data_IF_129610169399
#
_entry.id   IF_129610169399
#
_cell.length_a   1.000
_cell.length_b   1.000
_cell.length_c   1.000
_cell.angle_alpha   90.00
_cell.angle_beta   90.00
_cell.angle_gamma   90.00
#
_symmetry.space_group_name_H-M   'P 1'
#
loop_
_entity.id
_entity.type
_entity.pdbx_description
1 polymer ?
#
# COMPACT_ATOMS: atom_id res chain seq x y z
N UNK A 1 9.03 -3.74 -12.46
CA UNK A 1 7.85 -4.46 -11.22
C UNK A 1 7.00 -4.35 -10.58
N UNK A 2 5.64 -4.65 -10.39
CA UNK A 2 4.79 -4.36 -9.19
C UNK A 2 4.60 -5.57 -8.49
N UNK A 3 4.83 -4.92 -7.26
CA UNK A 3 4.29 -5.45 -5.50
C UNK A 3 2.76 -5.28 -5.49
N UNK A 4 2.23 -6.01 -5.37
CA UNK A 4 1.30 -5.72 -4.65
C UNK A 4 0.71 -7.09 -3.63
N UNK A 5 0.17 -6.05 -2.14
CA UNK A 5 0.03 -6.73 -0.98
C UNK A 5 0.58 -8.19 -0.12
N UNK A 6 0.31 -8.97 -0.40
CA UNK A 6 1.03 -9.72 0.38
C UNK A 6 2.07 -10.59 -0.73
N UNK A 7 2.75 -9.77 -1.38
CA UNK A 7 3.50 -10.63 -2.45
C UNK A 7 4.87 -9.91 -1.62
N UNK A 8 4.75 -9.23 -1.17
CA UNK A 8 5.83 -8.62 -0.49
C UNK A 8 6.21 -9.65 1.07
N UNK A 9 5.18 -10.30 1.10
CA UNK A 9 5.82 -11.79 2.06
C UNK A 9 6.36 -13.13 1.28
N UNK A 10 6.38 -12.63 0.38
CA UNK A 10 7.54 -13.90 -0.27
C UNK A 10 9.18 -13.84 -0.82
N UNK A 11 9.31 -14.86 -0.91
CA UNK A 11 10.87 -14.59 -0.73
C UNK A 11 11.76 -14.18 0.39
N UNK A 12 11.37 -14.32 1.06
CA UNK A 12 11.85 -13.59 2.40
C UNK A 12 13.71 -13.53 2.56
N UNK A 13 13.81 -14.94 1.59
CA UNK A 13 15.73 -14.75 1.91
C UNK A 13 16.62 -15.11 0.82
N UNK A 14 15.82 -13.81 -0.35
CA UNK A 14 16.16 -13.39 -1.40
C UNK A 14 16.24 -12.14 -1.58
N UNK A 15 17.80 -11.76 -1.15
CA UNK A 15 18.22 -10.11 -0.96
C UNK A 15 17.76 -9.18 -1.71
N UNK A 16 17.95 -9.94 -3.50
CA UNK A 16 17.83 -8.83 -4.83
C UNK A 16 15.68 -8.38 -4.27
N UNK A 17 14.96 -9.45 -3.92
CA UNK A 17 13.70 -9.44 -4.39
C UNK A 17 13.61 -8.01 -3.22
N UNK A 18 14.18 -8.76 -2.15
CA UNK A 18 14.25 -7.86 -0.58
C UNK A 18 14.23 -6.20 -0.91
N UNK A 19 15.49 -5.76 -1.62
CA UNK A 19 16.11 -4.83 -2.38
C UNK A 19 14.48 -4.11 -3.25
N UNK A 20 14.36 -5.18 -3.69
CA UNK A 20 13.30 -4.32 -5.01
C UNK A 20 12.05 -4.22 -4.66
N UNK A 21 11.85 -4.71 -3.31
CA UNK A 21 9.91 -4.17 -2.54
C UNK A 21 10.70 -3.40 -1.07
N UNK A 22 11.58 -3.12 -0.69
CA UNK A 22 12.54 -2.07 0.08
C UNK A 22 11.74 -2.48 1.32
N UNK A 23 10.57 -2.93 1.23
CA UNK A 23 10.17 -3.80 3.25
C UNK A 23 9.11 -4.64 2.58
N UNK A 24 9.00 -5.57 3.54
CA UNK A 24 8.35 -7.02 3.38
C UNK A 24 7.91 -7.75 5.06
N UNK A 25 6.94 -8.26 5.12
CA UNK A 25 6.39 -8.45 6.52
C UNK A 25 6.26 -10.11 6.12
N UNK A 26 6.24 -11.09 7.49
CA UNK A 26 5.81 -12.27 8.21
C UNK A 26 7.28 -13.36 6.99
N UNK A 27 6.88 -14.72 7.34
CA UNK A 27 8.35 -15.65 6.93
C UNK A 27 9.40 -15.74 7.34
N UNK A 28 9.40 -15.13 8.66
CA UNK A 28 10.48 -15.24 9.39
C UNK A 28 11.26 -14.23 9.66
N UNK A 29 11.28 -13.06 8.66
CA UNK A 29 11.95 -11.45 8.54
C UNK A 29 11.90 -10.92 9.95
N UNK A 30 12.89 -10.86 10.67
CA UNK A 30 13.10 -10.01 12.20
C UNK A 30 14.06 -8.69 11.47
N UNK A 31 14.81 -8.21 12.52
CA UNK A 31 15.85 -6.91 12.30
C UNK A 31 17.27 -8.05 11.73
N UNK A 32 17.25 -8.84 11.22
CA UNK A 32 18.56 -9.59 10.41
C UNK A 32 18.06 -8.94 9.35
N UNK A 33 16.99 -8.60 8.48
CA UNK A 33 16.39 -8.26 7.50
C UNK A 33 16.05 -6.54 7.30
N UNK A 34 16.78 -5.67 8.14
CA UNK A 34 16.00 -4.62 8.07
C UNK A 34 15.59 -3.97 9.04
N UNK A 35 15.72 -2.59 9.12
CA UNK A 35 14.33 -2.08 10.31
C UNK A 35 13.03 -2.14 9.30
N UNK A 36 12.00 -1.54 10.91
CA UNK A 36 10.82 -0.85 10.64
C UNK A 36 10.98 0.06 9.81
N UNK A 37 10.15 0.40 9.02
CA UNK A 37 9.85 1.85 8.20
C UNK A 37 8.83 2.65 8.43
N UNK A 38 8.50 3.63 8.89
CA UNK A 38 7.57 4.52 8.59
C UNK A 38 7.83 5.95 8.90
N UNK A 39 6.44 6.68 8.25
CA UNK A 39 6.77 8.01 8.84
C UNK A 39 6.22 8.58 9.54
N UNK A 40 7.30 9.94 9.87
CA UNK A 40 7.06 10.58 11.24
C UNK A 40 7.65 11.73 11.44
N UNK A 41 7.19 13.07 11.74
CA UNK A 41 7.19 14.66 11.70
C UNK A 41 8.30 15.18 10.40
N UNK A 42 7.30 14.32 9.38
CA UNK A 42 7.05 14.73 8.25
C UNK A 42 8.44 13.82 7.12
N UNK A 43 9.22 13.21 7.49
CA UNK A 43 10.06 12.15 7.13
C UNK A 43 9.61 10.97 7.45
N UNK A 44 10.34 10.20 6.15
CA UNK A 44 10.63 8.57 6.35
C UNK A 44 11.61 8.23 7.03
N UNK A 45 10.97 8.03 9.21
CA UNK A 45 12.41 7.26 9.52
C UNK A 45 12.36 5.24 9.75
N UNK A 46 13.19 4.95 10.50
CA UNK A 46 13.57 3.61 10.60
C UNK A 46 13.49 3.32 12.34
N UNK A 47 13.34 2.52 12.41
CA UNK A 47 13.51 1.74 14.03
C UNK A 47 14.08 0.57 13.86
N UNK A 48 15.52 0.53 14.32
CA UNK A 48 16.17 -1.25 14.43
C UNK A 48 15.78 -1.85 15.44
N UNK A 49 15.30 -1.64 16.53
CA UNK A 49 14.81 -2.79 17.46
C UNK A 49 14.30 -4.13 16.88
N UNK A 50 14.41 -5.39 17.72
CA UNK A 50 14.67 -5.95 17.62
C UNK A 50 13.10 -6.61 17.62
N UNK A 51 12.93 -7.76 16.73
CA UNK A 51 11.08 -8.31 16.51
C UNK A 51 10.82 -8.50 15.22
N UNK A 52 9.63 -9.54 15.04
CA UNK A 52 8.91 -10.06 13.98
C UNK A 52 8.45 -9.19 13.05
N UNK A 53 8.80 -9.21 11.16
CA UNK A 53 8.66 -8.07 10.35
C UNK A 53 6.95 -8.74 10.58
N UNK A 54 6.14 -7.75 10.19
CA UNK A 54 4.51 -7.64 9.38
C UNK A 54 3.39 -8.08 10.31
N UNK A 55 2.86 -6.95 10.37
CA UNK A 55 0.87 -7.08 11.24
C UNK A 55 0.14 -6.37 10.67
N UNK A 56 -1.04 -6.39 10.78
CA UNK A 56 -2.38 -5.62 10.32
C UNK A 56 -3.12 -5.76 11.88
N UNK A 57 -4.06 -4.66 11.84
CA UNK A 57 -4.97 -4.58 12.79
C UNK A 57 -6.34 -5.05 12.18
N UNK A 58 -7.46 -4.70 12.97
CA UNK A 58 -8.68 -4.40 12.24
C UNK A 58 -8.78 -4.40 10.52
N UNK A 59 -9.86 -4.81 9.79
CA UNK A 59 -10.06 -4.35 8.35
C UNK A 59 -11.01 -3.31 8.90
N UNK A 60 -10.49 -2.14 8.50
CA UNK A 60 -11.40 -0.99 8.88
C UNK A 60 -11.16 0.24 7.61
N UNK A 61 -12.01 1.01 7.22
CA UNK A 61 -11.93 1.88 6.53
C UNK A 61 -11.04 2.48 6.95
N UNK A 62 -9.38 3.27 6.34
CA UNK A 62 -8.69 4.22 6.52
C UNK A 62 -8.21 5.24 6.17
N UNK A 63 -7.73 6.65 6.24
CA UNK A 63 -7.37 7.70 5.16
C UNK A 63 -5.97 7.54 4.81
N UNK A 64 -6.05 7.37 3.38
CA UNK A 64 -4.67 7.08 2.50
C UNK A 64 -4.17 8.92 3.05
N UNK A 65 -2.67 9.65 3.08
CA UNK A 65 -2.04 10.24 2.76
C UNK A 65 -0.62 10.44 2.22
N UNK A 66 -0.89 11.49 1.02
CA UNK A 66 -0.18 11.71 0.23
C UNK A 66 0.96 11.96 0.86
N UNK A 67 2.50 11.81 0.43
CA UNK A 67 3.50 12.78 1.03
C UNK A 67 4.39 12.83 -0.35
N UNK A 68 4.35 12.47 -1.12
CA UNK A 68 4.60 13.34 -2.48
C UNK A 68 3.70 13.37 -3.76
N UNK A 69 3.20 14.42 -3.70
CA UNK A 69 2.15 14.85 -4.54
C UNK A 69 2.89 15.23 -5.97
N UNK A 70 4.33 15.33 -6.42
CA UNK A 70 4.52 15.69 -7.51
C UNK A 70 5.23 14.50 -8.30
N UNK A 71 5.26 13.14 -7.31
CA UNK A 71 5.52 11.99 -7.94
C UNK A 71 4.24 11.36 -9.14
N UNK A 72 4.79 10.98 -10.62
CA UNK A 72 4.19 11.05 -11.54
C UNK A 72 2.72 9.79 -11.14
N UNK A 73 2.93 8.90 -10.40
CA UNK A 73 1.73 8.01 -9.71
C UNK A 73 0.79 9.26 -8.93
N UNK A 74 1.04 10.01 -8.10
CA UNK A 74 0.00 10.47 -7.57
C UNK A 74 -0.53 12.16 -7.74
N UNK A 75 0.66 12.33 -8.64
CA UNK A 75 -0.04 13.88 -9.51
C UNK A 75 -1.70 13.54 -9.98
N UNK A 76 -1.87 14.95 -9.09
CA UNK A 76 -3.51 15.47 -9.20
C UNK A 76 -4.74 14.36 -8.63
N UNK A 77 -3.98 13.50 -7.97
CA UNK A 77 -4.84 12.55 -6.84
C UNK A 77 -5.37 14.19 -5.56
N UNK A 78 -6.44 13.71 -4.80
CA UNK A 78 -6.27 14.52 -3.80
C UNK A 78 -5.21 14.23 -2.39
N UNK A 79 -5.13 15.04 -1.99
CA UNK A 79 -4.01 15.26 -0.20
C UNK A 79 -4.17 14.20 0.21
N UNK A 80 -5.20 13.64 0.60
CA UNK A 80 -5.89 12.62 1.32
C UNK A 80 -7.13 11.72 0.83
N UNK A 81 -7.35 11.17 0.94
CA UNK A 81 -8.70 10.05 0.61
C UNK A 81 -8.76 8.75 1.64
N UNK A 82 -10.09 8.08 1.58
CA UNK A 82 -10.71 7.19 2.12
C UNK A 82 -10.34 5.63 1.82
N UNK A 83 -9.22 4.86 2.10
CA UNK A 83 -9.54 3.56 1.16
C UNK A 83 -10.78 2.84 1.96
N UNK A 84 -11.05 1.82 1.66
CA UNK A 84 -12.24 1.19 1.75
C UNK A 84 -11.67 -0.25 2.66
N UNK A 85 -11.88 -0.96 3.89
CA UNK A 85 -11.63 -1.93 4.94
C UNK A 85 -10.49 -2.69 4.33
N UNK A 86 -9.95 -2.48 4.38
CA UNK A 86 -8.33 -3.75 3.64
C UNK A 86 -7.30 -3.47 5.35
N UNK A 87 -6.40 -4.97 5.23
CA UNK A 87 -5.26 -5.32 6.12
C UNK A 87 -4.25 -4.13 5.66
N UNK A 88 -4.27 -2.59 6.55
CA UNK A 88 -3.44 -2.30 7.08
C UNK A 88 -2.22 -2.57 7.37
N UNK A 89 -0.91 -2.85 6.67
CA UNK A 89 -0.04 -3.76 6.61
C UNK A 89 1.07 -2.42 7.36
N UNK A 90 1.10 -3.94 8.81
CA UNK A 90 2.31 -2.72 9.69
C UNK A 90 3.39 -3.13 9.96
N UNK A 91 4.12 -2.79 10.69
CA UNK A 91 5.75 -3.10 11.21
C UNK A 91 6.27 -4.01 9.90
N UNK A 92 6.43 -3.53 8.55
CA UNK A 92 7.04 -3.92 7.60
C UNK A 92 8.90 -3.89 8.01
N UNK A 93 9.76 -4.92 7.60
CA UNK A 93 10.98 -4.84 8.05
C UNK A 93 11.54 -4.53 5.99
N UNK A 94 12.96 -4.12 6.16
CA UNK A 94 13.52 -4.23 5.33
C UNK A 94 14.95 -2.98 4.81
N UNK A 95 15.35 -2.84 3.74
CA UNK A 95 16.54 -2.20 3.53
C UNK A 95 16.10 -0.90 3.39
N UNK A 96 14.78 -0.41 3.32
CA UNK A 96 13.93 0.63 3.55
C UNK A 96 13.77 0.89 1.83
N UNK A 97 12.56 1.59 1.82
CA UNK A 97 11.81 1.95 0.45
C UNK A 97 12.65 2.99 0.16
N UNK A 98 12.87 3.68 -1.24
CA UNK A 98 12.96 4.78 -1.59
C UNK A 98 12.61 5.43 -1.69
N UNK A 99 11.45 5.65 -2.19
CA UNK A 99 10.53 7.07 -1.88
C UNK A 99 8.94 6.52 -2.03
N UNK A 100 8.63 7.03 -0.22
CA UNK A 100 7.17 6.77 0.16
C UNK A 100 6.42 7.67 -0.73
N UNK A 101 5.34 7.16 -1.14
CA UNK A 101 4.53 8.07 -1.74
C UNK A 101 3.52 8.50 -1.05
N UNK A 102 2.76 7.51 0.08
CA UNK A 102 1.24 7.64 0.65
C UNK A 102 1.50 6.66 1.94
N UNK A 103 1.23 7.36 2.73
CA UNK A 103 0.79 6.33 3.82
C UNK A 103 -0.10 6.23 4.74
N UNK A 104 -0.74 5.72 5.88
CA UNK A 104 -1.95 5.36 6.56
C UNK A 104 -1.49 5.04 8.15
N UNK A 105 -2.47 6.15 8.67
CA UNK A 105 -2.31 5.81 10.52
C UNK A 105 -2.92 4.47 10.71
N UNK A 106 -1.83 3.60 11.67
CA UNK A 106 -2.45 2.21 11.65
C UNK A 106 -2.93 2.78 13.31
N UNK A 107 -4.21 2.99 13.42
CA UNK A 107 -4.29 2.93 14.58
C UNK A 107 -4.92 2.10 15.60
N UNK A 108 -4.06 2.27 16.65
CA UNK A 108 -3.82 1.51 17.79
C UNK A 108 -5.50 0.66 18.68
N UNK A 109 -6.35 1.47 18.71
CA UNK A 109 -7.70 1.69 18.72
C UNK A 109 -8.77 0.21 17.89
N UNK A 110 -7.98 0.44 16.28
CA UNK A 110 -7.87 -1.17 15.49
C UNK A 110 -6.92 -1.92 15.68
N UNK A 111 -6.57 -2.60 17.26
CA UNK A 111 -4.84 -3.01 16.92
C UNK A 111 -3.65 -2.76 16.11
N UNK A 112 -3.94 -1.79 15.44
CA UNK A 112 -2.74 -0.90 14.78
C UNK A 112 -1.04 -0.59 15.47
N UNK A 113 -0.49 -0.13 15.13
CA UNK A 113 0.88 0.01 15.81
C UNK A 113 1.62 1.22 16.02
N UNK A 114 0.41 2.28 15.83
CA UNK A 114 0.31 3.59 16.50
C UNK A 114 1.43 4.31 15.21
N UNK A 115 1.42 4.16 14.55
CA UNK A 115 2.70 4.65 13.36
C UNK A 115 1.90 4.74 12.10
N UNK A 116 2.46 6.18 11.29
CA UNK A 116 2.01 6.04 9.63
C UNK A 116 2.93 4.76 8.87
N UNK A 117 2.23 3.99 8.53
CA UNK A 117 2.70 3.02 7.92
C UNK A 117 2.57 3.02 6.35
N UNK A 118 3.99 2.94 5.49
CA UNK A 118 3.78 2.81 4.25
C UNK A 118 2.62 2.56 3.62
N UNK A 119 2.30 2.44 2.44
CA UNK A 119 1.26 2.23 1.54
C UNK A 119 1.49 2.02 -0.11
N UNK A 120 1.73 3.56 -0.49
CA UNK A 120 2.29 3.37 -2.06
C UNK A 120 3.68 3.66 -1.78
N UNK A 121 4.48 2.69 -2.32
CA UNK A 121 5.79 3.04 -2.40
C UNK A 121 6.60 2.90 -4.30
N UNK A 122 7.55 3.33 -4.77
CA UNK A 122 8.51 3.72 -5.60
C UNK A 122 9.59 3.33 -5.34
N UNK A 123 10.52 1.98 -6.10
CA UNK A 123 11.68 1.89 -5.55
C UNK A 123 12.66 1.97 -6.81
N UNK A 124 13.91 1.69 -6.72
CA UNK A 124 14.67 1.18 -8.25
C UNK A 124 15.25 -0.21 -7.66
N UNK A 125 15.59 -0.88 -8.98
CA UNK A 125 16.88 -1.87 -8.79
C UNK A 125 17.74 -2.10 -10.30
N UNK A 126 18.53 -1.36 -10.53
CA UNK A 126 19.26 -1.35 -11.37
C UNK A 126 18.75 -0.42 -12.20
N UNK A 127 18.67 -0.66 -13.68
CA UNK A 127 17.85 0.32 -14.52
C UNK A 127 16.17 0.19 -14.06
N UNK A 128 15.56 -0.70 -13.19
CA UNK A 128 14.44 -1.05 -12.90
C UNK A 128 13.42 -0.18 -11.97
N UNK A 129 11.94 0.26 -12.37
CA UNK A 129 11.19 0.99 -11.19
C UNK A 129 10.61 0.19 -10.98
N UNK A 130 10.34 -0.30 -9.53
CA UNK A 130 9.41 -0.90 -8.90
C UNK A 130 8.22 -0.20 -8.20
N UNK A 131 7.05 -0.38 -8.59
CA UNK A 131 5.27 0.09 -7.72
C UNK A 131 5.71 -0.75 -6.62
N UNK A 132 5.00 -0.55 -5.52
CA UNK A 132 4.49 -1.52 -4.39
C UNK A 132 4.03 -0.91 -3.86
N UNK A 133 2.84 -1.37 -3.35
CA UNK A 133 1.35 -1.09 -2.45
C UNK A 133 1.38 -2.44 -1.58
N UNK A 134 0.84 -1.77 -0.47
CA UNK A 134 0.51 -2.99 0.65
C UNK A 134 -1.10 -3.00 0.22
N UNK A 135 -1.33 -2.11 -0.16
CA UNK A 135 -2.92 -1.93 -0.29
C UNK A 135 -3.95 -3.55 -1.02
N UNK A 136 -4.68 -4.07 -0.95
CA UNK A 136 -5.55 -5.21 -2.17
C UNK A 136 -5.55 -6.73 -1.41
N UNK A 137 -5.81 -6.97 -0.07
CA UNK A 137 -5.92 -7.96 0.50
C UNK A 137 -6.77 -9.05 0.05
N UNK A 138 -8.08 -8.30 0.04
CA UNK A 138 -9.32 -8.64 -0.72
C UNK A 138 -10.13 -8.30 -1.76
N UNK A 139 -11.59 -9.00 -1.63
CA UNK A 139 -12.28 -8.13 -3.06
C UNK A 139 -12.45 -6.70 -2.79
N UNK A 140 -12.65 -6.18 -1.20
CA UNK A 140 -13.60 -4.99 -0.74
C UNK A 140 -12.06 -4.37 -1.09
N UNK A 141 -10.52 -4.56 -0.46
CA UNK A 141 -9.61 -3.71 -1.10
C UNK A 141 -9.24 -3.42 -2.39
N UNK A 142 -9.47 -4.47 -3.06
CA UNK A 142 -9.35 -4.54 -5.02
C UNK A 142 -10.07 -3.62 -5.59
N UNK A 143 -11.47 -4.11 -5.13
CA UNK A 143 -12.87 -2.77 -5.24
C UNK A 143 -12.61 -1.69 -5.56
N UNK A 144 -12.23 -1.79 -4.20
CA UNK A 144 -11.95 0.34 -4.26
C UNK A 144 -11.24 1.13 -5.51
N UNK A 145 -11.93 2.26 -6.05
CA UNK A 145 -11.22 2.99 -6.74
C UNK A 145 -10.04 2.94 -6.80
N UNK A 146 -9.86 3.74 -5.06
CA UNK A 146 -8.52 4.44 -5.14
C UNK A 146 -6.85 2.94 -5.44
N UNK A 147 -7.50 1.97 -5.23
CA UNK A 147 -7.03 0.92 -5.33
C UNK A 147 -6.31 0.85 -6.79
N UNK A 148 -7.25 0.68 -7.48
CA UNK A 148 -7.31 0.06 -9.01
C UNK A 148 -6.89 1.16 -9.65
N UNK A 149 -6.52 2.48 -9.29
CA UNK A 149 -6.95 3.78 -10.12
C UNK A 149 -5.06 3.92 -9.56
N UNK A 150 -4.60 3.73 -8.10
CA UNK A 150 -2.81 3.80 -7.63
C UNK A 150 -2.53 2.85 -8.67
N UNK A 151 -3.20 1.19 -8.61
CA UNK A 151 -2.72 0.33 -9.33
C UNK A 151 -2.03 0.32 -10.79
N UNK A 152 -2.94 0.62 -11.57
CA UNK A 152 -2.76 1.54 -12.93
C UNK A 152 -1.65 1.85 -13.39
N UNK A 153 -2.30 3.35 -12.52
CA UNK A 153 -0.83 4.33 -12.88
C UNK A 153 0.26 4.13 -12.28
N UNK A 154 0.67 3.00 -11.64
CA UNK A 154 2.28 2.32 -10.12
C UNK A 154 2.57 1.64 -11.59
N UNK A 155 1.86 0.67 -12.36
CA UNK A 155 1.99 -0.06 -13.38
C UNK A 155 2.90 0.54 -14.51
N UNK A 156 1.77 1.36 -14.95
CA UNK A 156 2.12 2.29 -16.53
C UNK A 156 3.59 3.42 -16.00
N UNK A 157 3.84 3.79 -14.74
CA UNK A 157 5.00 4.20 -14.47
C UNK A 157 6.11 3.16 -13.90
N UNK A 158 5.85 2.38 -13.59
CA UNK A 158 7.06 1.04 -13.82
C UNK A 158 7.49 0.80 -15.10
N UNK A 159 6.23 0.46 -15.83
CA UNK A 159 6.89 0.05 -17.25
C UNK A 159 7.55 1.49 -18.33
N UNK A 160 7.16 2.63 -17.84
CA UNK A 160 7.49 4.04 -18.50
C UNK A 160 7.97 4.85 -18.32
N UNK A 161 7.97 4.83 -17.22
CA UNK A 161 8.89 6.10 -16.12
C UNK A 161 7.51 7.31 -15.75
N UNK A 162 6.59 7.21 -17.40
CA UNK A 162 5.30 8.36 -16.74
C UNK A 162 3.89 7.44 -16.88
N UNK A 163 2.96 8.48 -16.47
CA UNK A 163 1.60 8.65 -15.93
C UNK A 163 0.68 9.20 -17.07
N UNK A 164 -0.20 8.82 -17.95
CA UNK A 164 -0.62 9.36 -18.85
C UNK A 164 -2.39 9.04 -18.34
N UNK A 165 -2.65 7.99 -17.54
CA UNK A 165 -4.30 7.97 -17.17
C UNK A 165 -4.25 8.98 -16.27
N UNK A 166 -5.87 9.58 -16.00
CA UNK A 166 -6.40 10.58 -15.65
C UNK A 166 -7.06 10.37 -14.02
N UNK A 167 -6.97 10.69 -13.19
CA UNK A 167 -8.02 10.83 -12.15
C UNK A 167 -9.38 10.46 -12.71
N UNK A 168 -9.97 9.76 -12.08
CA UNK A 168 -11.52 9.64 -12.48
C UNK A 168 -12.49 10.27 -11.63
N UNK A 169 -13.84 10.47 -12.14
CA UNK A 169 -14.15 11.75 -11.49
C UNK A 169 -15.07 11.12 -9.74
N UNK A 170 -15.49 9.85 -9.67
CA UNK A 170 -15.23 9.09 -8.58
C UNK A 170 -14.14 8.07 -7.91
N UNK A 171 -13.15 8.90 -7.95
CA UNK A 171 -11.82 8.84 -6.80
C UNK A 171 -12.31 9.24 -6.02
N UNK A 172 -12.20 8.06 -4.28
CA UNK A 172 -12.73 8.72 -3.16
C UNK A 172 -12.10 9.99 -2.65
N UNK A 173 -13.22 10.40 -1.29
CA UNK A 173 -12.97 11.76 -0.78
C UNK A 173 -12.16 11.78 0.35
N UNK A 174 -11.68 12.42 0.76
CA UNK A 174 -11.22 12.32 2.26
C UNK A 174 -12.29 12.16 4.08
N UNK A 175 -13.42 11.78 3.05
CA UNK A 175 -14.95 11.10 3.84
C UNK A 175 -15.65 10.71 3.72
N UNK A 176 -15.34 9.45 2.09
CA UNK A 176 -15.67 8.77 1.65
C UNK A 176 -15.34 7.72 0.99
N UNK A 177 -15.34 6.48 0.91
CA UNK A 177 -14.94 5.46 0.11
C UNK A 177 -15.70 5.58 -1.32
N UNK A 178 -15.26 5.17 -2.20
CA UNK A 178 -15.38 4.38 -3.45
C UNK A 178 -15.28 3.47 -4.33
N UNK A 179 -16.14 2.59 -4.68
CA UNK A 179 -16.29 0.96 -5.37
C UNK A 179 -16.32 1.43 -6.55
N UNK A 180 -15.72 0.26 -7.59
CA UNK A 180 -16.04 0.18 -8.81
C UNK A 180 -17.90 -0.34 -8.85
N UNK A 181 -18.43 0.20 -10.15
CA UNK A 181 -19.62 -0.31 -10.32
C UNK A 181 -19.77 -1.11 -11.46
N UNK A 182 -18.60 -1.66 -12.09
CA UNK A 182 -18.24 -2.79 -13.21
C UNK A 182 -18.79 -4.20 -12.41
N UNK A 183 -18.12 -4.17 -11.56
CA UNK A 183 -17.97 -5.47 -11.05
C UNK A 183 -19.04 -6.70 -10.82
N UNK A 184 -20.13 -6.09 -10.38
CA UNK A 184 -21.13 -7.06 -10.46
C UNK A 184 -21.40 -7.35 -11.74
N UNK A 185 -21.42 -6.61 -12.80
CA UNK A 185 -21.85 -7.25 -14.26
C UNK A 185 -20.74 -8.44 -15.07
N UNK A 186 -19.35 -7.89 -14.29
CA UNK A 186 -18.42 -9.08 -14.13
C UNK A 186 -18.43 -10.40 -13.46
N UNK A 187 -18.93 -10.17 -12.06
CA UNK A 187 -19.01 -11.46 -11.86
C UNK A 187 -20.47 -11.15 -10.89
N UNK A 188 -21.58 -12.03 -11.20
CA UNK A 188 -22.56 -11.98 -11.11
C UNK A 188 -22.64 -12.56 -9.48
N UNK A 189 -21.37 -13.32 -8.56
CA UNK A 189 -21.27 -13.61 -6.96
C UNK A 189 -20.88 -12.44 -6.71
N UNK A 190 -20.55 -11.12 -7.45
CA UNK A 190 -19.94 -10.26 -6.24
C UNK A 190 -20.75 -9.50 -5.56
N UNK A 191 -20.68 -9.22 -4.20
CA UNK A 191 -21.42 -8.43 -3.02
C UNK A 191 -20.97 -7.52 -2.92
N UNK A 192 -21.26 -6.16 -2.92
CA UNK A 192 -20.67 -5.33 -2.45
C UNK A 192 -19.99 -5.01 -1.01
N UNK A 193 -19.34 -4.81 -0.54
CA UNK A 193 -19.08 -4.38 0.78
C UNK A 193 -19.41 -5.95 2.19
N UNK A 194 -19.42 -7.10 1.19
CA UNK A 194 -20.13 -8.34 1.95
C UNK A 194 -18.95 -9.14 2.46
N UNK A 195 -17.50 -8.88 1.70
CA UNK A 195 -16.63 -10.08 1.91
C UNK A 195 -15.63 -9.91 3.51
N UNK A 196 -15.67 -10.58 3.94
CA UNK A 196 -15.30 -10.49 5.41
C UNK A 196 -14.86 -9.38 6.21
N UNK A 197 -15.99 -7.94 6.15
CA UNK A 197 -16.10 -7.17 6.51
C UNK A 197 -17.22 -7.23 8.16
N UNK A 198 -18.79 -7.95 7.49
CA UNK A 198 -19.52 -8.72 8.13
C UNK A 198 -19.35 -9.83 9.37
N UNK A 199 -18.05 -10.00 9.94
CA UNK A 199 -17.91 -11.23 10.82
C UNK A 199 -17.08 -10.64 12.03
#
# INVERSE_FOLDING_TARGET
MVSVHAANNAFAGWDAYNKMIGIGGWRGRTEKDGSYWFWKDGALASDPSAGPAGSHGQRTPFLVTVRDASHPILRGLPATWMHQGDELYARLRGPGPKDVLATAFSDPANAGSGRDEPMLMANAFGKGRIFHTTLGHDINGISSVDFVVTLQRGTEWAATGSVTQKVPANFPTATSVSYRTDLASMDPGYKKGLNGLDK
#
